data_IF_028444783164
#
_entry.id   IF_028444783164
#
_cell.length_a   1.000
_cell.length_b   1.000
_cell.length_c   1.000
_cell.angle_alpha   90.00
_cell.angle_beta   90.00
_cell.angle_gamma   90.00
#
_symmetry.space_group_name_H-M   'P 1'
#
loop_
_entity.id
_entity.type
_entity.pdbx_description
1 polymer ?
#
# COMPACT_ATOMS: atom_id res chain seq x y z
N UNK A 1 17.89 20.05 11.97
CA UNK A 1 17.92 18.54 11.94
C UNK A 1 19.15 18.22 11.60
N UNK A 2 20.42 17.34 12.04
CA UNK A 2 21.29 17.02 11.13
C UNK A 2 21.54 16.45 9.97
N UNK A 3 22.20 16.40 9.56
CA UNK A 3 22.26 15.90 8.17
C UNK A 3 22.46 14.26 8.46
N UNK A 4 23.11 13.27 9.56
CA UNK A 4 23.15 11.96 9.83
C UNK A 4 21.66 11.94 10.01
N UNK A 5 20.79 12.58 10.53
CA UNK A 5 19.46 12.14 11.41
C UNK A 5 18.68 11.71 9.72
N UNK A 6 18.84 12.74 8.74
CA UNK A 6 17.98 12.39 7.45
C UNK A 6 18.20 11.18 7.16
N UNK A 7 19.61 11.04 6.37
CA UNK A 7 20.24 9.51 6.60
C UNK A 7 19.52 8.66 7.04
N UNK A 8 19.54 8.44 8.17
CA UNK A 8 19.30 7.51 8.96
C UNK A 8 17.86 7.13 8.81
N UNK A 9 16.92 8.48 8.86
CA UNK A 9 15.34 8.18 8.53
C UNK A 9 15.38 7.92 6.93
N UNK A 10 16.02 8.04 5.95
CA UNK A 10 15.77 7.52 4.53
C UNK A 10 16.30 6.49 4.21
N UNK A 11 17.27 5.57 5.36
CA UNK A 11 17.38 4.06 5.43
C UNK A 11 16.62 2.78 6.00
N UNK A 12 15.86 3.93 7.19
CA UNK A 12 14.76 3.05 7.35
C UNK A 12 13.27 3.09 7.21
N UNK A 13 13.09 3.82 5.99
CA UNK A 13 12.26 3.95 4.62
C UNK A 13 12.32 2.89 3.55
N UNK A 14 13.22 2.92 3.41
CA UNK A 14 13.76 2.71 2.27
C UNK A 14 13.64 0.94 2.58
N UNK A 15 13.93 0.33 3.84
CA UNK A 15 13.89 -0.90 4.23
C UNK A 15 12.60 -1.46 4.46
N UNK A 16 11.79 -0.47 5.08
CA UNK A 16 10.38 -0.65 5.15
C UNK A 16 9.84 -0.81 3.82
N UNK A 17 10.34 0.15 2.55
CA UNK A 17 9.68 -0.52 1.25
C UNK A 17 9.93 -1.81 0.46
N UNK A 18 11.45 -2.27 1.09
CA UNK A 18 11.76 -3.44 0.63
C UNK A 18 11.03 -4.71 1.30
N UNK A 19 11.08 -4.65 2.79
CA UNK A 19 10.40 -5.57 3.24
C UNK A 19 9.03 -5.68 2.86
N UNK A 20 8.14 -4.56 2.99
CA UNK A 20 6.77 -4.53 1.96
C UNK A 20 6.66 -5.47 0.88
N UNK A 21 7.52 -5.40 -0.26
CA UNK A 21 8.04 -5.34 -1.34
C UNK A 21 8.03 -7.43 -1.41
N UNK A 22 9.03 -7.54 -0.38
CA UNK A 22 9.26 -9.16 -0.14
C UNK A 22 8.31 -10.37 0.46
N UNK A 23 7.17 -9.16 1.49
CA UNK A 23 6.15 -10.17 2.66
C UNK A 23 5.08 -9.86 1.65
N UNK A 24 4.78 -8.91 0.74
CA UNK A 24 2.94 -9.07 0.25
C UNK A 24 3.29 -9.94 -0.41
N UNK A 25 2.14 -10.94 -0.32
CA UNK A 25 1.76 -12.04 -1.04
C UNK A 25 0.32 -11.10 -2.39
N UNK A 26 0.46 -10.34 -2.70
CA UNK A 26 -0.56 -9.69 -3.63
C UNK A 26 -1.92 -9.85 -3.71
N UNK A 27 -2.42 -10.79 -2.44
CA UNK A 27 -3.75 -11.08 -2.06
C UNK A 27 -4.98 -10.03 -1.90
N UNK A 28 -4.71 -8.89 -1.99
CA UNK A 28 -5.37 -8.09 -2.65
C UNK A 28 -6.84 -7.59 -1.25
N UNK A 29 -6.65 -8.61 -0.35
CA UNK A 29 -7.82 -8.55 1.14
C UNK A 29 -7.71 -7.38 1.78
N UNK A 30 -6.42 -6.64 1.78
CA UNK A 30 -6.44 -4.85 2.11
C UNK A 30 -7.32 -4.28 1.65
N UNK A 31 -7.69 -4.19 0.12
CA UNK A 31 -8.02 -3.49 -0.59
C UNK A 31 -9.83 -4.03 -0.65
N UNK A 32 -10.29 -5.15 -0.44
CA UNK A 32 -11.43 -5.73 -0.27
C UNK A 32 -12.07 -5.42 1.48
N UNK A 33 -11.02 -5.05 2.02
CA UNK A 33 -11.28 -4.36 3.75
C UNK A 33 -11.78 -2.99 3.86
N UNK A 34 -11.23 -2.65 2.50
CA UNK A 34 -10.87 -0.83 2.60
C UNK A 34 -12.77 -0.23 2.40
N UNK A 35 -12.90 0.12 3.40
CA UNK A 35 -14.33 0.98 3.36
C UNK A 35 -14.61 1.99 2.34
N UNK A 36 -13.53 2.58 1.77
CA UNK A 36 -13.42 3.45 0.63
C UNK A 36 -13.33 2.67 -1.06
N UNK A 37 -13.15 1.52 -0.88
CA UNK A 37 -12.94 0.95 -2.33
C UNK A 37 -14.53 1.35 -2.82
N UNK A 38 -15.46 1.04 -2.39
CA UNK A 38 -16.67 1.35 -2.93
C UNK A 38 -17.44 2.12 -3.45
N UNK A 39 -17.29 3.50 -3.01
CA UNK A 39 -17.67 4.72 -2.59
C UNK A 39 -16.66 5.71 -3.37
N UNK A 40 -15.27 5.02 -3.73
CA UNK A 40 -14.27 5.44 -4.76
C UNK A 40 -14.03 5.33 -6.11
N UNK A 41 -15.60 4.12 -6.24
CA UNK A 41 -15.71 3.76 -7.83
C UNK A 41 -14.73 2.48 -7.78
N UNK A 42 -14.30 2.19 -6.84
CA UNK A 42 -13.33 1.00 -7.30
C UNK A 42 -14.14 -0.58 -7.12
N UNK A 43 -14.05 -1.21 -7.99
CA UNK A 43 -14.42 -2.76 -7.79
C UNK A 43 -13.57 -3.88 -6.96
N UNK A 44 -14.06 -4.14 -5.60
CA UNK A 44 -13.44 -4.97 -5.01
C UNK A 44 -13.09 -6.78 -5.96
N UNK A 45 -13.46 -6.70 -7.03
CA UNK A 45 -13.61 -7.76 -7.84
C UNK A 45 -11.88 -7.50 -8.73
N UNK A 46 -11.29 -6.40 -8.72
CA UNK A 46 -10.28 -5.80 -9.22
C UNK A 46 -9.05 -5.53 -8.06
N UNK A 47 -9.20 -6.02 -6.44
CA UNK A 47 -8.57 -5.80 -5.18
C UNK A 47 -7.11 -6.77 -5.99
N UNK A 48 -7.14 -7.62 -6.32
CA UNK A 48 -5.59 -8.11 -6.85
C UNK A 48 -4.88 -7.27 -7.36
N UNK A 49 -5.57 -6.84 -8.80
CA UNK A 49 -4.39 -6.02 -9.51
C UNK A 49 -4.51 -4.35 -9.11
N UNK A 50 -5.29 -4.06 -8.21
CA UNK A 50 -4.91 -2.80 -7.04
C UNK A 50 -3.80 -2.85 -6.31
N UNK A 51 -3.55 -4.07 -5.82
CA UNK A 51 -2.66 -4.38 -5.09
C UNK A 51 -1.22 -4.47 -5.42
N UNK A 52 -1.58 -5.14 -6.46
CA UNK A 52 -0.01 -5.15 -8.02
C UNK A 52 0.12 -4.20 -8.03
N UNK A 53 -1.03 -2.75 -8.25
CA UNK A 53 -0.44 -1.67 -9.14
C UNK A 53 -0.01 -0.85 -7.95
N UNK A 54 -0.30 -0.81 -6.56
CA UNK A 54 0.27 -0.10 -5.27
C UNK A 54 1.23 -0.71 -5.00
N UNK A 55 1.76 -1.73 -4.92
CA UNK A 55 3.01 -2.76 -4.57
C UNK A 55 4.28 -1.98 -5.96
N UNK A 56 3.57 -1.70 -7.06
CA UNK A 56 4.46 -1.46 -8.72
C UNK A 56 4.78 0.29 -7.92
N UNK A 57 3.60 1.29 -7.43
CA UNK A 57 3.90 2.67 -7.42
C UNK A 57 5.13 2.91 -5.84
N UNK A 58 5.18 1.84 -5.11
CA UNK A 58 5.71 1.37 -3.84
C UNK A 58 7.18 1.58 -4.31
N UNK A 59 7.26 0.36 -5.62
CA UNK A 59 8.81 0.33 -6.07
C UNK A 59 9.40 1.25 -6.81
N UNK A 60 8.48 2.28 -7.23
CA UNK A 60 9.00 3.74 -7.99
C UNK A 60 8.41 3.41 -9.35
N UNK A 61 7.60 2.18 -9.69
CA UNK A 61 6.64 1.97 -11.18
C UNK A 61 5.61 2.93 -11.00
N UNK A 62 4.98 2.77 -12.25
CA UNK A 62 3.67 3.37 -12.75
C UNK A 62 2.35 3.47 -12.23
N UNK A 63 2.40 2.13 -11.72
CA UNK A 63 1.21 1.73 -10.93
C UNK A 63 -0.12 1.36 -12.29
N UNK A 64 -0.88 1.18 -11.48
CA UNK A 64 -2.82 1.52 -12.00
C UNK A 64 -3.53 2.72 -11.33
N UNK A 65 -4.12 2.82 -12.55
CA UNK A 65 -5.14 4.14 -12.28
C UNK A 65 -6.02 3.46 -11.22
N UNK A 66 -6.06 2.45 -10.80
CA UNK A 66 -6.90 2.10 -10.07
C UNK A 66 -5.99 2.24 -8.09
N UNK A 67 -4.57 1.91 -8.32
CA UNK A 67 -3.91 1.78 -7.49
C UNK A 67 -4.12 3.29 -6.75
N UNK A 68 -3.33 4.34 -8.05
CA UNK A 68 -3.84 5.32 -7.45
C UNK A 68 -4.67 6.12 -6.63
N UNK A 69 -6.23 5.73 -7.45
CA UNK A 69 -7.14 5.90 -6.35
C UNK A 69 -7.45 5.78 -5.35
N UNK A 70 -6.84 4.39 -5.24
CA UNK A 70 -6.88 3.89 -3.92
C UNK A 70 -6.33 4.26 -3.01
N UNK A 71 -5.14 5.05 -3.20
CA UNK A 71 -4.26 5.81 -2.49
C UNK A 71 -5.18 7.00 -2.04
N UNK A 72 -5.16 7.48 -2.92
CA UNK A 72 -6.07 9.03 -3.20
C UNK A 72 -7.12 9.20 -1.94
N UNK A 73 -8.11 8.23 -2.09
CA UNK A 73 -9.25 7.92 -1.21
C UNK A 73 -9.02 7.78 0.38
N UNK A 74 -7.68 7.03 0.86
CA UNK A 74 -7.59 6.91 1.96
C UNK A 74 -7.57 7.58 2.97
N UNK A 75 -8.62 7.05 3.86
CA UNK A 75 -9.48 7.83 4.84
C UNK A 75 -9.13 7.65 6.10
N UNK A 76 -7.60 6.93 6.42
CA UNK A 76 -7.33 6.07 7.83
C UNK A 76 -7.70 5.36 8.14
N UNK A 77 -8.74 4.55 7.44
CA UNK A 77 -9.32 3.67 8.60
C UNK A 77 -8.72 3.11 9.60
N UNK A 78 -7.57 1.99 8.80
CA UNK A 78 -7.02 1.27 9.57
C UNK A 78 -7.56 -0.51 9.42
N UNK A 79 -8.46 -0.31 8.57
CA UNK A 79 -9.56 -2.06 8.25
C UNK A 79 -8.27 -2.79 7.53
N UNK A 80 -7.56 -1.98 6.30
CA UNK A 80 -6.59 -3.04 5.62
C UNK A 80 -5.67 -3.42 6.53
N UNK A 81 -5.13 -3.07 8.14
CA UNK A 81 -3.89 -3.60 8.34
C UNK A 81 -4.40 -5.18 9.05
N UNK A 82 -5.75 -4.65 9.55
CA UNK A 82 -6.22 -6.19 10.56
C UNK A 82 -6.47 -7.51 9.63
N UNK A 83 -6.74 -6.89 8.18
CA UNK A 83 -6.83 -8.08 6.92
C UNK A 83 -5.58 -8.57 6.66
N UNK A 84 -4.70 -8.13 6.50
CA UNK A 84 -3.48 -8.67 5.91
C UNK A 84 -2.86 -9.59 7.06
N UNK A 85 -2.59 -10.78 6.77
CA UNK A 85 -2.06 -11.61 7.08
C UNK A 85 -0.43 -12.12 7.40
N UNK A 86 0.19 -11.12 6.30
CA UNK A 86 1.59 -11.33 5.88
C UNK A 86 1.93 -10.39 6.66
N UNK A 87 2.09 -9.23 7.77
CA UNK A 87 2.31 -8.73 8.59
C UNK A 87 2.59 -7.43 7.80
N UNK A 88 2.35 -7.07 6.37
CA UNK A 88 2.69 -6.01 6.21
C UNK A 88 1.59 -4.56 6.66
N UNK A 89 1.79 -3.67 6.64
CA UNK A 89 0.80 -2.53 6.96
C UNK A 89 0.46 -1.62 5.48
N UNK A 90 -1.00 -2.10 5.06
CA UNK A 90 -0.96 -1.68 3.53
C UNK A 90 -1.14 -0.27 3.22
N UNK A 91 -1.21 0.45 4.90
CA UNK A 91 -1.12 2.59 4.77
C UNK A 91 0.25 2.71 4.28
N UNK A 92 1.01 1.92 3.81
CA UNK A 92 2.54 2.13 3.48
C UNK A 92 2.71 2.09 1.86
N UNK A 93 1.87 1.27 1.12
CA UNK A 93 1.40 0.83 -0.09
C UNK A 93 0.94 1.99 -0.52
#
# INVERSE_FOLDING_TARGET
MSASGAALFLDAVRKRVEATLDQCTRCGKCVVACPMAEPAGLNPADSVSIAEGALDLLAGGAGTRGAERWAEVCTNSGKCIAACSDGVNPRFL
#
